data_IF_007406698440
#
_entry.id   IF_007406698440
#
_cell.length_a   1.000
_cell.length_b   1.000
_cell.length_c   1.000
_cell.angle_alpha   90.00
_cell.angle_beta   90.00
_cell.angle_gamma   90.00
#
_symmetry.space_group_name_H-M   'P 1'
#
loop_
_entity.id
_entity.type
_entity.pdbx_description
1 polymer ?
#
# COMPACT_ATOMS: atom_id res chain seq x y z
N UNK A 1 32.38 13.78 6.58
CA UNK A 1 32.70 15.29 7.30
C UNK A 1 31.99 16.60 6.65
N UNK A 2 32.34 16.77 5.45
CA UNK A 2 31.66 18.01 4.65
C UNK A 2 30.22 17.78 3.83
N UNK A 3 30.23 16.49 3.77
CA UNK A 3 28.84 16.26 3.23
C UNK A 3 27.56 16.01 4.08
N UNK A 4 27.92 15.44 5.42
CA UNK A 4 27.03 15.08 6.18
C UNK A 4 26.33 16.50 6.64
N UNK A 5 27.36 17.36 7.03
CA UNK A 5 27.03 18.77 7.33
C UNK A 5 25.63 19.70 6.67
N UNK A 6 26.08 18.83 5.21
CA UNK A 6 24.81 19.48 4.27
C UNK A 6 23.65 19.14 4.03
N UNK A 7 23.47 17.59 4.75
CA UNK A 7 22.37 16.83 4.70
C UNK A 7 21.52 17.08 5.90
N UNK A 8 21.95 17.25 6.69
CA UNK A 8 21.50 17.54 8.42
C UNK A 8 21.02 19.10 8.40
N UNK A 9 21.39 19.90 7.36
CA UNK A 9 20.91 21.15 7.20
C UNK A 9 19.39 20.88 6.58
N UNK A 10 19.30 20.18 5.65
CA UNK A 10 18.23 20.33 4.91
C UNK A 10 17.26 19.43 5.29
N UNK A 11 17.23 18.24 6.32
CA UNK A 11 16.22 17.54 6.69
C UNK A 11 16.33 17.78 8.23
N UNK A 12 15.17 17.64 9.10
CA UNK A 12 15.46 17.80 10.35
C UNK A 12 16.04 16.58 11.26
N UNK A 13 16.91 17.12 12.11
CA UNK A 13 17.74 15.74 13.37
C UNK A 13 17.29 14.88 12.97
N UNK A 14 16.18 14.73 13.71
CA UNK A 14 15.54 13.39 13.55
C UNK A 14 14.78 13.02 12.55
N UNK A 15 15.27 13.56 11.52
CA UNK A 15 14.77 12.42 10.13
C UNK A 15 16.01 11.73 9.60
N UNK A 16 17.25 12.39 10.03
CA UNK A 16 18.52 11.79 9.29
C UNK A 16 18.93 10.66 10.24
N UNK A 17 18.84 10.33 11.75
CA UNK A 17 19.09 9.95 12.83
C UNK A 17 17.61 8.16 12.31
N UNK A 18 16.75 8.85 11.71
CA UNK A 18 15.30 8.03 11.60
C UNK A 18 16.04 6.85 10.23
N UNK A 19 16.42 7.76 9.48
CA UNK A 19 16.93 7.07 7.88
C UNK A 19 18.38 5.93 8.19
N UNK A 20 19.13 7.01 9.12
CA UNK A 20 20.70 5.98 9.36
C UNK A 20 19.86 4.41 10.38
N UNK A 21 18.98 4.50 10.99
CA UNK A 21 18.50 3.33 11.60
C UNK A 21 17.27 2.75 10.96
N UNK A 22 17.23 2.89 9.89
CA UNK A 22 16.37 1.86 8.93
C UNK A 22 17.17 1.54 7.67
N UNK A 23 18.67 2.04 7.65
CA UNK A 23 19.26 1.25 6.61
C UNK A 23 20.01 0.33 7.39
N UNK A 24 20.29 0.56 8.52
CA UNK A 24 21.36 -0.17 9.37
C UNK A 24 19.95 -1.42 10.13
N UNK A 25 19.04 -1.73 9.78
CA UNK A 25 18.49 -2.60 10.53
C UNK A 25 17.98 -3.89 9.63
N UNK A 26 17.95 -3.68 8.14
CA UNK A 26 17.74 -4.56 7.26
C UNK A 26 16.38 -5.43 7.64
N UNK A 27 15.40 -4.07 7.26
CA UNK A 27 14.05 -4.22 7.33
C UNK A 27 13.58 -4.69 6.01
N UNK A 28 13.25 -5.67 5.92
CA UNK A 28 12.90 -6.39 4.19
C UNK A 28 11.66 -5.64 3.60
N UNK A 29 10.64 -5.12 5.31
CA UNK A 29 9.10 -4.32 4.38
C UNK A 29 8.98 -3.28 4.63
N UNK A 30 8.01 -2.24 3.89
CA UNK A 30 7.32 -1.15 4.55
C UNK A 30 6.67 -1.26 6.03
N UNK A 31 6.16 -2.48 6.34
CA UNK A 31 5.13 -2.47 7.39
C UNK A 31 6.29 -2.42 8.62
N UNK A 32 7.12 -3.55 8.42
CA UNK A 32 8.51 -3.38 9.66
C UNK A 32 9.14 -2.11 9.91
N UNK A 33 9.43 -1.18 8.81
CA UNK A 33 9.90 0.09 8.79
C UNK A 33 8.91 1.02 9.48
N UNK A 34 7.80 1.09 8.83
CA UNK A 34 6.63 1.79 9.87
C UNK A 34 6.36 1.77 11.61
N UNK A 35 6.35 -0.03 11.57
CA UNK A 35 6.93 -0.27 13.33
C UNK A 35 7.92 0.34 13.58
N UNK A 36 9.34 0.02 13.34
CA UNK A 36 10.33 0.09 13.83
C UNK A 36 10.70 2.52 13.98
N UNK A 37 9.92 2.75 13.27
CA UNK A 37 9.77 4.31 13.02
C UNK A 37 8.69 4.47 13.97
N UNK A 38 7.92 4.07 15.19
CA UNK A 38 7.11 4.21 15.78
C UNK A 38 5.86 5.03 14.99
N UNK A 39 5.78 4.70 13.82
CA UNK A 39 4.37 5.97 13.02
C UNK A 39 3.34 4.90 13.05
N UNK A 40 2.11 5.62 12.67
CA UNK A 40 0.93 5.12 13.39
C UNK A 40 0.36 5.04 11.84
N UNK A 41 -0.14 3.38 11.16
CA UNK A 41 -0.87 3.07 9.82
C UNK A 41 -2.11 3.35 10.07
N UNK A 42 -2.83 3.86 10.94
CA UNK A 42 -3.91 4.12 10.67
C UNK A 42 -4.26 5.97 10.46
N UNK A 43 -2.86 6.60 10.56
CA UNK A 43 -3.18 7.97 10.76
C UNK A 43 -1.47 8.86 9.99
N UNK A 44 -0.66 8.27 9.98
CA UNK A 44 0.57 9.07 9.56
C UNK A 44 0.49 8.57 7.93
N UNK A 45 0.10 8.04 6.89
CA UNK A 45 0.20 7.61 5.95
C UNK A 45 -1.38 8.36 4.97
N UNK A 46 -2.30 9.13 5.71
CA UNK A 46 -2.70 9.94 5.08
C UNK A 46 -2.68 10.96 4.35
N UNK A 47 -2.84 11.12 2.84
CA UNK A 47 -2.52 12.06 2.18
C UNK A 47 -1.11 12.05 1.97
N UNK A 48 -0.34 10.68 2.17
CA UNK A 48 0.87 10.59 1.89
C UNK A 48 1.19 10.45 0.69
N UNK A 49 2.47 11.40 0.03
CA UNK A 49 3.29 10.70 -0.93
C UNK A 49 4.23 9.39 -1.53
N UNK A 50 2.98 8.27 -1.46
CA UNK A 50 3.42 6.88 -1.26
C UNK A 50 3.89 5.91 -3.14
N UNK A 51 3.84 7.36 -3.81
CA UNK A 51 4.03 6.87 -5.67
C UNK A 51 5.66 6.03 -5.56
N UNK A 52 5.55 5.11 -6.29
CA UNK A 52 6.59 4.30 -6.56
C UNK A 52 7.41 3.39 -5.41
N UNK A 53 6.73 3.52 -4.57
CA UNK A 53 7.21 2.63 -3.27
C UNK A 53 6.63 1.13 -3.19
N UNK A 54 8.31 0.27 -2.88
CA UNK A 54 8.17 -1.39 -2.94
C UNK A 54 7.27 -1.64 -1.91
N UNK A 55 6.06 -1.96 -1.78
CA UNK A 55 5.32 -3.22 -0.57
C UNK A 55 5.63 -4.35 -0.43
N UNK A 56 6.71 -4.74 -1.53
CA UNK A 56 7.03 -5.82 -1.02
C UNK A 56 7.03 -6.91 0.49
N UNK A 57 6.91 -8.08 0.81
CA UNK A 57 6.57 -8.74 1.80
C UNK A 57 5.67 -7.90 2.75
N UNK A 58 5.14 -6.89 2.79
CA UNK A 58 4.30 -6.28 3.78
C UNK A 58 2.82 -5.87 4.05
N UNK A 59 2.39 -6.32 5.41
CA UNK A 59 1.48 -6.20 6.10
C UNK A 59 0.92 -5.19 6.05
N UNK A 60 -0.34 -4.85 5.16
CA UNK A 60 -0.40 -3.42 5.06
C UNK A 60 -1.97 -3.70 5.87
N UNK A 61 -2.55 -4.69 6.72
CA UNK A 61 -3.77 -5.04 7.67
C UNK A 61 -3.84 -3.74 8.54
N UNK A 62 -4.57 -2.65 8.37
CA UNK A 62 -5.25 -1.79 9.65
C UNK A 62 -4.86 -0.10 9.37
N UNK A 63 -3.91 -0.48 7.60
CA UNK A 63 -3.28 1.05 7.46
C UNK A 63 -4.61 1.52 6.78
N UNK A 64 -4.35 3.23 6.85
CA UNK A 64 -5.32 4.24 6.45
C UNK A 64 -4.38 4.79 5.21
N UNK A 65 -4.38 4.72 3.86
CA UNK A 65 -3.89 5.63 2.83
C UNK A 65 -5.19 6.48 2.44
N UNK A 66 -5.93 7.06 3.25
CA UNK A 66 -7.02 7.65 3.13
C UNK A 66 -6.24 9.10 2.09
N UNK A 67 -6.79 9.11 0.86
CA UNK A 67 -6.61 9.95 -0.09
C UNK A 67 -4.70 10.16 -0.32
N UNK A 68 -4.15 9.10 -0.08
CA UNK A 68 -2.55 9.05 -0.84
C UNK A 68 -2.12 8.51 -1.99
N UNK A 69 -1.43 9.20 -2.27
CA UNK A 69 -0.84 9.09 -3.87
C UNK A 69 0.02 7.68 -3.87
N UNK A 70 -0.14 6.72 -4.59
CA UNK A 70 0.32 5.44 -4.26
C UNK A 70 0.68 4.93 -5.90
N UNK A 71 0.36 5.97 -6.89
CA UNK A 71 0.79 5.27 -8.44
C UNK A 71 2.32 4.84 -8.60
N UNK A 72 2.02 4.01 -9.39
CA UNK A 72 3.39 3.23 -9.55
C UNK A 72 3.41 2.46 -8.71
N UNK A 73 2.90 2.09 -7.29
CA UNK A 73 3.64 1.88 -6.40
C UNK A 73 3.55 0.00 -6.15
N UNK A 74 4.39 -0.80 -6.09
CA UNK A 74 4.65 -2.08 -6.47
C UNK A 74 4.67 -3.16 -5.49
N UNK A 75 5.00 -4.48 -5.53
CA UNK A 75 4.96 -4.97 -4.65
C UNK A 75 5.19 -6.53 -5.05
N UNK A 76 5.78 -7.35 -4.18
CA UNK A 76 5.49 -8.93 -4.23
C UNK A 76 4.64 -9.61 -2.87
N UNK A 77 4.11 -10.53 -2.94
CA UNK A 77 3.90 -10.92 -1.25
C UNK A 77 3.16 -9.56 -0.49
N UNK A 78 2.34 -8.91 -1.01
CA UNK A 78 1.60 -7.67 -0.27
C UNK A 78 0.51 -8.21 0.53
N UNK A 79 0.48 -8.24 1.36
CA UNK A 79 -0.74 -8.66 2.24
C UNK A 79 -1.98 -7.66 3.07
N UNK A 80 -2.81 -7.69 2.03
CA UNK A 80 -4.31 -6.47 2.75
C UNK A 80 -5.42 -6.93 2.73
N UNK A 81 -6.04 -6.83 3.44
CA UNK A 81 -7.56 -7.11 3.61
C UNK A 81 -8.57 -5.89 3.24
N UNK A 82 -9.78 -5.92 3.74
CA UNK A 82 -10.78 -4.78 4.18
C UNK A 82 -10.41 -4.39 5.09
N UNK A 83 -9.66 -4.62 5.99
CA UNK A 83 -9.11 -3.55 7.52
C UNK A 83 -8.35 -2.21 6.74
N UNK A 84 -7.86 -2.30 4.81
CA UNK A 84 -6.87 -1.31 4.56
C UNK A 84 -7.57 -0.24 3.93
N UNK A 85 -8.00 0.72 4.49
CA UNK A 85 -8.20 2.35 3.75
C UNK A 85 -7.61 2.63 2.70
N UNK A 86 -8.38 2.87 1.63
CA UNK A 86 -7.92 3.28 0.20
C UNK A 86 -8.96 4.89 0.10
N UNK A 87 -10.07 5.11 0.73
CA UNK A 87 -10.74 6.16 0.27
C UNK A 87 -10.20 7.51 -0.01
N UNK A 88 -10.68 7.54 -1.25
CA UNK A 88 -9.72 8.89 -2.38
C UNK A 88 -8.42 8.46 -2.28
N UNK A 89 -7.95 7.50 -2.50
CA UNK A 89 -6.13 6.85 -2.85
C UNK A 89 -6.29 7.21 -4.09
N UNK A 90 -5.09 7.49 -5.14
CA UNK A 90 -4.83 7.37 -6.14
C UNK A 90 -3.64 6.40 -6.02
N UNK A 91 -4.54 5.36 -7.01
CA UNK A 91 -3.83 3.56 -6.80
C UNK A 91 -3.26 3.23 -8.57
N UNK A 92 -3.39 4.26 -9.49
CA UNK A 92 -3.80 3.91 -10.50
C UNK A 92 -1.84 3.48 -10.74
N UNK A 93 -1.85 2.11 -11.96
CA UNK A 93 -0.80 1.67 -12.24
C UNK A 93 -0.12 0.95 -11.24
N UNK A 94 -0.96 0.62 -9.74
CA UNK A 94 -0.17 -0.04 -8.53
C UNK A 94 -0.44 -1.10 -8.51
N UNK A 95 0.15 -1.81 -7.41
CA UNK A 95 -0.15 -3.21 -7.21
C UNK A 95 -1.75 -3.40 -6.84
N UNK A 96 -2.31 -2.13 -6.49
CA UNK A 96 -3.72 -2.43 -5.70
C UNK A 96 -4.51 -1.87 -6.89
N UNK A 97 -3.99 -1.12 -7.98
CA UNK A 97 -4.89 -1.32 -8.84
C UNK A 97 -6.29 -1.97 -9.57
N UNK A 98 -5.56 -3.22 -9.77
CA UNK A 98 -6.82 -4.06 -10.29
C UNK A 98 -8.13 -4.58 -9.45
N UNK A 99 -7.39 -4.83 -8.15
CA UNK A 99 -8.56 -5.21 -7.29
C UNK A 99 -9.64 -4.47 -6.52
N UNK A 100 -8.44 -2.85 -6.81
CA UNK A 100 -9.46 -1.40 -6.47
C UNK A 100 -10.46 -0.96 -7.46
N UNK A 101 -9.88 -1.37 -8.75
CA UNK A 101 -10.66 -0.88 -9.88
C UNK A 101 -11.78 -2.20 -9.89
N UNK A 102 -11.27 -3.58 -10.04
CA UNK A 102 -12.73 -4.59 -9.56
C UNK A 102 -13.54 -4.15 -8.69
N UNK A 103 -13.25 -3.85 -7.37
CA UNK A 103 -13.90 -3.54 -6.52
C UNK A 103 -15.21 -2.18 -6.73
N UNK A 104 -14.84 -1.47 -7.64
CA UNK A 104 -15.21 -0.33 -7.81
C UNK A 104 -16.25 -0.66 -8.57
N UNK A 105 -16.11 -1.54 -9.74
CA UNK A 105 -17.03 -1.66 -10.73
C UNK A 105 -17.93 -2.47 -10.19
N UNK A 106 -18.06 -3.63 -9.25
CA UNK A 106 -18.58 -4.08 -8.53
C UNK A 106 -19.88 -3.25 -7.81
N UNK A 107 -19.05 -2.60 -6.68
CA UNK A 107 -19.53 -1.56 -6.28
C UNK A 107 -20.46 -0.66 -6.96
N UNK A 108 -20.17 -0.02 -8.08
CA UNK A 108 -20.98 0.34 -9.39
C UNK A 108 -21.83 -0.19 -10.02
N UNK A 109 -22.26 -1.58 -9.93
CA UNK A 109 -22.64 -2.45 -10.74
C UNK A 109 -23.15 -3.51 -9.73
N UNK A 110 -24.02 -3.41 -8.71
CA UNK A 110 -24.28 -4.84 -8.32
C UNK A 110 -25.36 -5.62 -8.85
N UNK A 111 -26.01 -5.46 -10.32
CA UNK A 111 -26.48 -6.18 -10.81
C UNK A 111 -25.74 -7.63 -11.51
N UNK A 112 -24.12 -7.49 -11.99
CA UNK A 112 -23.29 -8.14 -12.40
C UNK A 112 -22.65 -8.72 -11.05
N UNK A 113 -22.60 -8.51 -9.53
CA UNK A 113 -22.22 -8.83 -8.37
C UNK A 113 -23.51 -10.82 -8.32
N UNK A 114 -24.69 -10.67 -8.61
CA UNK A 114 -25.55 -11.60 -8.29
C UNK A 114 -25.12 -13.16 -9.84
N UNK A 115 -24.96 -12.27 -10.79
CA UNK A 115 -24.54 -12.90 -12.47
C UNK A 115 -23.24 -13.92 -12.08
N UNK A 116 -22.02 -12.85 -11.08
CA UNK A 116 -20.69 -13.76 -11.08
C UNK A 116 -20.93 -14.90 -10.10
N UNK A 117 -21.72 -14.51 -8.54
CA UNK A 117 -21.64 -15.00 -7.85
C UNK A 117 -22.06 -16.81 -8.28
N UNK A 118 -23.30 -16.30 -9.16
CA UNK A 118 -23.73 -17.79 -10.06
C UNK A 118 -22.80 -17.96 -10.59
N UNK A 119 -21.77 -17.53 -12.04
CA UNK A 119 -21.22 -18.20 -12.29
C UNK A 119 -20.37 -19.12 -11.46
N UNK A 120 -19.76 -18.21 -10.71
CA UNK A 120 -18.90 -19.01 -9.53
C UNK A 120 -19.46 -20.19 -8.90
N UNK A 121 -21.00 -20.62 -8.70
CA UNK A 121 -21.21 -22.11 -8.60
C UNK A 121 -20.86 -22.64 -9.65
N UNK A 122 -21.07 -22.58 -10.74
CA UNK A 122 -20.69 -22.99 -12.31
C UNK A 122 -18.99 -23.84 -12.40
N UNK A 123 -19.02 -25.17 -12.58
CA UNK A 123 -17.83 -25.70 -12.55
C UNK A 123 -16.87 -25.14 -13.56
N UNK A 124 -17.49 -25.07 -14.57
CA UNK A 124 -17.01 -24.75 -15.53
C UNK A 124 -16.23 -23.59 -15.77
N UNK A 125 -16.69 -22.51 -14.81
CA UNK A 125 -16.55 -20.84 -14.67
C UNK A 125 -15.40 -20.74 -13.99
N UNK A 126 -15.15 -21.74 -13.22
CA UNK A 126 -14.22 -21.73 -11.92
C UNK A 126 -12.99 -22.34 -12.71
N UNK A 127 -13.06 -22.86 -13.99
CA UNK A 127 -11.49 -22.92 -14.57
C UNK A 127 -10.98 -22.11 -16.05
N UNK A 128 -12.24 -21.11 -16.03
CA UNK A 128 -11.77 -20.28 -16.84
C UNK A 128 -11.62 -18.55 -16.42
N UNK A 129 -12.04 -18.29 -14.87
CA UNK A 129 -12.09 -17.38 -14.63
C UNK A 129 -11.37 -17.06 -13.53
N UNK A 130 -10.42 -18.00 -13.26
CA UNK A 130 -9.17 -17.75 -12.40
C UNK A 130 -7.54 -17.59 -13.26
#
# INVERSE_FOLDING_TARGET
>A
MKIEESLQAKVPNDTLHLAERCFASNLDSFSEQVRFLGLNPARDFKHADLSDVDFSNSDLRGFDFTGADLRGAFGVNVGWDGTTCFNDADADDSVFSYSLSKKKFFDAHPEYADRVERLRGEHWANVILT
#
